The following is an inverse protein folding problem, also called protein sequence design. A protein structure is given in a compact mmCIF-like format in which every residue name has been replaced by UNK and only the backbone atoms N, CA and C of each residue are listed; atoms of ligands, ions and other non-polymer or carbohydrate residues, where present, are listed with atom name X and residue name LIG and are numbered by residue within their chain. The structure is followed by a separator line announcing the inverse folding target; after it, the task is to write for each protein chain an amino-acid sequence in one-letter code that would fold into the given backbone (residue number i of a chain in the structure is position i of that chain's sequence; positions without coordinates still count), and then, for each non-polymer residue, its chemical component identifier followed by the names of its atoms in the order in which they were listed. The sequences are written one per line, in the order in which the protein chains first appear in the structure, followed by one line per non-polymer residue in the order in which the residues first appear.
data_IF_174435370060
#
_entry.id   IF_174435370060
#
_cell.length_a   1.000
_cell.length_b   1.000
_cell.length_c   1.000
_cell.angle_alpha   90.00
_cell.angle_beta   90.00
_cell.angle_gamma   90.00
#
_symmetry.space_group_name_H-M   'P 1'
#
loop_
_entity.id
_entity.type
_entity.pdbx_description
1 polymer ?
#
# COMPACT_ATOMS: atom_id res chain seq x y z
N UNK A 1 -0.11 -18.37 -8.51
CA UNK A 1 -1.50 -17.45 -7.23
C UNK A 1 -0.89 -17.54 -6.13
N UNK A 2 -1.44 -16.64 -5.01
CA UNK A 2 -0.49 -16.65 -4.09
C UNK A 2 -1.51 -16.60 -2.67
N UNK A 3 -1.29 -16.94 -1.59
CA UNK A 3 -2.23 -16.21 -0.64
C UNK A 3 -1.60 -16.10 0.46
N UNK A 4 -1.93 -14.72 1.42
CA UNK A 4 -1.52 -13.90 2.19
C UNK A 4 -2.86 -13.90 3.62
N UNK A 5 -2.19 -13.59 4.54
CA UNK A 5 -3.24 -13.59 5.70
C UNK A 5 -2.86 -12.56 6.50
N UNK A 6 -3.71 -11.37 6.65
CA UNK A 6 -3.85 -10.63 7.67
C UNK A 6 -4.87 -9.90 8.90
N UNK A 7 -5.12 -9.70 9.45
CA UNK A 7 -6.35 -9.09 10.42
C UNK A 7 -6.97 -7.96 9.89
N UNK A 8 -6.47 -6.66 8.60
CA UNK A 8 -7.12 -6.16 7.94
C UNK A 8 -7.13 -6.37 6.59
N UNK A 9 -7.76 -5.97 5.69
CA UNK A 9 -8.05 -6.25 4.34
C UNK A 9 -6.49 -5.71 3.89
N UNK A 10 -6.29 -4.45 3.92
CA UNK A 10 -5.16 -4.05 3.27
C UNK A 10 -3.70 -4.34 3.97
N UNK A 11 -3.58 -4.76 5.41
CA UNK A 11 -2.38 -5.95 5.45
C UNK A 11 -2.00 -7.32 4.63
N UNK A 12 -3.28 -7.71 4.30
CA UNK A 12 -3.51 -9.01 3.45
C UNK A 12 -3.21 -9.10 2.09
N UNK A 13 -3.62 -7.65 1.71
CA UNK A 13 -3.88 -7.49 0.33
C UNK A 13 -2.09 -6.57 -0.49
N UNK A 14 -1.51 -6.32 0.90
CA UNK A 14 -0.54 -5.63 0.46
C UNK A 14 0.51 -6.76 0.78
N UNK A 15 0.58 -7.45 1.57
CA UNK A 15 1.53 -8.86 1.45
C UNK A 15 0.90 -9.65 0.21
N UNK A 16 -0.30 -10.04 -0.31
CA UNK A 16 -0.43 -10.68 -1.42
C UNK A 16 -0.04 -9.86 -2.55
N UNK A 17 0.51 -8.85 -2.81
CA UNK A 17 1.15 -8.14 -3.85
C UNK A 17 2.53 -8.39 -4.08
N UNK A 18 3.20 -8.54 -2.64
CA UNK A 18 4.83 -8.62 -2.41
C UNK A 18 5.25 -10.10 -2.63
N UNK A 19 4.24 -11.25 -2.58
CA UNK A 19 4.17 -13.04 -2.97
C UNK A 19 4.06 -12.96 -4.11
N UNK A 20 3.88 -12.09 -5.22
CA UNK A 20 3.62 -12.51 -6.69
C UNK A 20 4.77 -11.85 -7.93
N UNK A 21 5.54 -10.80 -7.19
CA UNK A 21 6.64 -10.51 -7.89
C UNK A 21 7.54 -9.69 -7.04
N UNK A 22 8.64 -10.07 -7.07
CA UNK A 22 10.08 -9.17 -5.91
C UNK A 22 9.98 -8.25 -6.19
N UNK A 23 9.62 -7.50 -7.02
CA UNK A 23 9.96 -6.12 -7.41
C UNK A 23 8.82 -5.21 -7.22
N UNK A 24 7.78 -5.51 -6.76
CA UNK A 24 6.61 -5.12 -6.03
C UNK A 24 6.91 -4.91 -4.55
N UNK A 25 6.51 -3.77 -4.36
CA UNK A 25 6.65 -3.57 -2.61
C UNK A 25 5.16 -4.12 -1.90
N UNK A 26 4.47 -3.16 -2.73
CA UNK A 26 2.91 -3.80 -1.89
C UNK A 26 2.16 -2.72 -3.43
N UNK A 27 0.93 -1.91 -2.60
CA UNK A 27 0.18 -1.16 -3.55
C UNK A 27 0.58 0.03 -3.81
N UNK A 28 1.58 -0.34 -5.07
CA UNK A 28 2.50 0.80 -5.50
C UNK A 28 2.05 1.96 -6.79
N UNK A 29 1.48 3.48 -6.15
CA UNK A 29 1.06 4.38 -7.27
C UNK A 29 1.59 4.59 -8.66
N UNK A 30 3.70 4.37 -8.26
CA UNK A 30 4.24 4.78 -8.89
C UNK A 30 4.78 3.45 -10.47
N UNK A 31 4.02 2.63 -9.86
CA UNK A 31 4.48 1.15 -10.99
C UNK A 31 3.95 1.52 -12.38
N UNK A 32 2.92 2.28 -12.44
CA UNK A 32 1.90 2.51 -13.98
C UNK A 32 1.77 3.82 -13.99
N UNK A 33 1.30 4.41 -15.20
CA UNK A 33 0.13 5.84 -15.15
C UNK A 33 -1.00 5.13 -15.56
N UNK A 34 -2.00 6.60 -14.80
CA UNK A 34 -3.50 6.35 -14.94
C UNK A 34 -3.45 6.20 -16.76
N UNK A 35 -4.29 4.95 -16.72
CA UNK A 35 -4.92 4.61 -18.12
C UNK A 35 -6.46 4.28 -17.87
N UNK A 36 -7.42 5.02 -18.18
CA UNK A 36 -8.70 4.45 -17.80
C UNK A 36 -8.97 3.43 -18.51
N UNK A 37 -8.58 3.17 -19.83
CA UNK A 37 -8.91 2.01 -20.59
C UNK A 37 -8.32 0.53 -20.15
N UNK A 38 -7.61 0.48 -19.16
CA UNK A 38 -6.76 -0.39 -18.42
C UNK A 38 -7.58 -0.61 -17.22
N UNK A 39 -8.68 0.74 -16.52
CA UNK A 39 -9.40 0.27 -15.65
C UNK A 39 -10.48 -0.51 -16.04
N UNK A 40 -11.05 0.18 -16.97
CA UNK A 40 -12.29 -0.61 -17.73
C UNK A 40 -11.89 -2.40 -18.26
N UNK A 41 -10.43 -2.35 -18.74
CA UNK A 41 -10.55 -3.81 -19.44
C UNK A 41 -9.45 -4.36 -18.36
N UNK A 42 -9.70 -5.22 -17.53
CA UNK A 42 -8.96 -6.00 -16.43
C UNK A 42 -8.01 -6.63 -17.01
N UNK A 43 -6.60 -6.57 -17.20
CA UNK A 43 -5.51 -6.75 -17.57
C UNK A 43 -4.50 -6.86 -15.71
N UNK A 44 -3.27 -7.87 -15.61
CA UNK A 44 -2.56 -8.18 -14.44
C UNK A 44 -1.68 -7.33 -13.75
N UNK A 45 -1.74 -6.24 -14.26
CA UNK A 45 -1.27 -4.38 -13.99
C UNK A 45 -2.66 -3.48 -13.95
N UNK A 46 -3.29 -3.86 -13.90
CA UNK A 46 -5.03 -3.02 -13.12
C UNK A 46 -4.86 -2.47 -11.90
N UNK A 47 -4.13 -3.14 -11.06
CA UNK A 47 -4.06 -2.49 -9.79
C UNK A 47 -3.45 -1.57 -9.29
N UNK A 48 -2.16 -1.67 -10.30
CA UNK A 48 -1.04 -0.44 -10.10
C UNK A 48 -1.53 0.61 -11.27
N UNK A 49 -2.67 0.69 -12.04
CA UNK A 49 -3.14 1.83 -12.92
C UNK A 49 -4.23 1.99 -11.39
N UNK A 50 -4.82 1.77 -11.02
CA UNK A 50 -5.88 1.48 -10.10
C UNK A 50 -5.09 2.33 -8.89
N UNK A 51 -4.06 1.96 -8.15
CA UNK A 51 -3.67 3.13 -7.54
C UNK A 51 -2.69 4.38 -7.98
N UNK A 52 -2.73 4.19 -9.31
CA UNK A 52 -2.24 5.87 -9.69
C UNK A 52 -3.33 6.84 -9.94
N UNK A 53 -4.37 5.69 -10.49
CA UNK A 53 -6.04 6.46 -10.28
C UNK A 53 -6.36 7.47 -9.08
N UNK A 54 -6.26 6.26 -7.86
CA UNK A 54 -6.28 6.88 -6.59
C UNK A 54 -5.46 7.98 -5.64
N UNK A 55 -4.11 7.84 -6.51
CA UNK A 55 -3.51 8.94 -6.26
C UNK A 55 -3.44 10.17 -6.73
N UNK A 56 -3.85 9.80 -8.39
CA UNK A 56 -4.40 11.19 -9.08
C UNK A 56 -5.74 11.60 -8.67
N UNK A 57 -6.61 11.00 -7.32
CA UNK A 57 -7.64 12.26 -6.82
C UNK A 57 -8.89 11.42 -7.36
N UNK A 58 -8.99 10.50 -8.05
CA UNK A 58 -10.08 9.55 -8.55
C UNK A 58 -11.18 9.57 -7.79
N UNK A 59 -12.78 10.08 -7.33
CA UNK A 59 -13.09 9.59 -6.76
C UNK A 59 -13.51 7.97 -7.07
N UNK A 60 -14.10 7.18 -5.49
CA UNK A 60 -14.42 5.69 -5.40
C UNK A 60 -15.86 5.69 -6.85
N UNK A 61 -16.74 6.53 -6.71
CA UNK A 61 -17.60 6.40 -8.07
C UNK A 61 -17.33 6.18 -9.12
N UNK A 62 -16.36 7.00 -9.32
CA UNK A 62 -15.56 7.08 -11.18
C UNK A 62 -14.85 5.15 -11.16
N UNK A 63 -13.86 4.98 -9.83
CA UNK A 63 -13.49 3.75 -9.78
C UNK A 63 -14.39 2.82 -10.03
N UNK A 64 -15.46 3.07 -9.09
CA UNK A 64 -16.86 1.49 -9.27
C UNK A 64 -17.10 1.66 -11.03
N UNK A 65 -17.22 2.77 -11.59
CA UNK A 65 -17.94 2.67 -12.87
C UNK A 65 -17.09 2.14 -14.13
N UNK A 66 -15.83 2.51 -13.85
CA UNK A 66 -14.86 2.15 -14.68
C UNK A 66 -14.56 0.84 -14.52
N UNK A 67 -14.33 -0.15 -13.05
CA UNK A 67 -13.98 -0.96 -12.62
C UNK A 67 -14.51 -2.20 -12.38
N UNK A 68 -16.14 -1.58 -12.10
CA UNK A 68 -17.07 -2.43 -11.20
C UNK A 68 -16.45 -3.33 -9.76
N UNK A 69 -15.46 -2.75 -9.44
CA UNK A 69 -14.91 -3.62 -7.74
C UNK A 69 -16.01 -3.09 -7.40
N UNK A 70 -15.99 -3.34 -6.03
CA UNK A 70 -16.85 -2.91 -4.84
C UNK A 70 -16.23 -1.73 -4.69
N UNK A 71 -17.19 -0.84 -3.85
CA UNK A 71 -16.48 0.28 -3.27
C UNK A 71 -16.10 0.37 -1.80
N UNK A 72 -16.55 -1.03 -1.17
CA UNK A 72 -16.13 -1.23 -0.32
C UNK A 72 -13.69 -1.34 -0.09
N UNK A 73 -13.81 -2.29 -0.83
CA UNK A 73 -12.45 -2.51 -1.36
C UNK A 73 -11.73 -1.60 -2.16
N UNK A 74 -12.58 -0.51 -2.90
CA UNK A 74 -11.79 0.71 -3.54
C UNK A 74 -12.05 1.84 -2.22
N UNK A 75 -12.40 2.12 -1.31
CA UNK A 75 -12.34 2.73 0.24
C UNK A 75 -10.73 1.93 0.90
N UNK A 76 -11.05 0.59 0.73
CA UNK A 76 -9.50 0.32 1.40
C UNK A 76 -8.36 0.75 0.57
N UNK A 77 -8.70 0.41 -0.42
CA UNK A 77 -7.18 0.80 -1.78
C UNK A 77 -6.84 2.19 -1.35
N UNK A 78 -7.92 3.07 -0.90
CA UNK A 78 -7.75 4.81 -1.03
C UNK A 78 -7.34 5.11 0.24
N UNK A 79 -7.41 3.40 1.58
CA UNK A 79 -6.81 3.98 3.10
C UNK A 79 -4.68 4.61 2.43
N UNK A 80 -4.68 2.87 1.79
CA UNK A 80 -3.43 2.63 1.48
C UNK A 80 -2.96 4.33 1.05
N UNK A 81 -3.26 4.58 -0.40
CA UNK A 81 -2.40 5.26 -1.34
C UNK A 81 -3.01 7.02 -0.43
N UNK A 82 -3.90 7.08 0.66
CA UNK A 82 -3.77 8.24 1.11
C UNK A 82 -2.59 8.32 2.12
N UNK A 83 -2.34 6.93 3.00
CA UNK A 83 -1.26 7.00 3.93
C UNK A 83 0.02 6.82 2.92
N UNK A 84 -0.21 6.68 2.20
CA UNK A 84 1.07 6.55 0.94
C UNK A 84 1.48 8.12 1.05
N UNK A 85 0.50 9.14 0.48
CA UNK A 85 0.75 10.32 0.35
C UNK A 85 1.10 10.88 1.90
N UNK A 86 0.50 10.52 2.95
CA UNK A 86 0.68 11.37 4.06
C UNK A 86 2.50 10.65 4.25
N UNK A 87 2.71 9.45 4.45
CA UNK A 87 4.50 9.36 4.53
C UNK A 87 5.31 10.40 3.68
N UNK A 88 5.24 10.72 2.55
CA UNK A 88 5.88 11.46 1.64
C UNK A 88 5.98 12.66 1.77
N UNK A 89 4.53 13.40 2.50
CA UNK A 89 4.74 14.92 2.92
C UNK A 89 5.47 14.69 4.51
N UNK A 90 6.42 13.65 5.04
CA UNK A 90 7.10 12.95 6.31
C UNK A 90 8.50 12.93 5.62
N UNK A 91 9.39 13.39 6.36
CA UNK A 91 10.65 13.28 6.39
C UNK A 91 10.73 12.09 7.60
N UNK A 92 12.10 11.53 7.46
CA UNK A 92 12.38 10.43 8.23
C UNK A 92 12.21 10.82 9.71
N UNK A 93 13.07 12.27 10.09
CA UNK A 93 13.14 12.56 11.24
C UNK A 93 11.69 12.95 12.25
N UNK A 94 10.56 12.86 11.26
CA UNK A 94 8.86 13.32 11.68
C UNK A 94 8.26 11.77 11.91
N UNK A 95 8.79 10.79 11.16
CA UNK A 95 8.40 9.57 11.52
C UNK A 95 7.87 9.15 12.87
N UNK A 96 6.68 9.51 13.14
CA UNK A 96 6.24 9.02 14.73
C UNK A 96 6.02 7.70 14.81
N UNK A 97 6.06 6.99 16.75
CA UNK A 97 6.06 5.85 16.69
C UNK A 97 4.42 5.09 16.36
N UNK A 98 3.47 6.33 16.16
CA UNK A 98 2.02 5.95 15.97
C UNK A 98 2.13 5.77 14.12
N UNK A 99 2.74 6.66 13.38
CA UNK A 99 2.85 6.81 12.21
C UNK A 99 3.27 5.23 11.45
N UNK A 100 4.23 4.99 12.52
CA UNK A 100 4.92 3.91 11.80
C UNK A 100 4.30 2.91 11.89
N UNK A 101 3.54 2.67 13.23
CA UNK A 101 2.59 1.63 13.85
C UNK A 101 1.44 1.04 12.71
N UNK A 102 0.85 2.35 12.52
CA UNK A 102 -0.44 2.30 12.10
C UNK A 102 0.04 1.83 10.11
N UNK A 103 1.48 2.07 9.91
CA UNK A 103 2.05 2.56 8.16
C UNK A 103 1.93 0.32 8.16
N UNK A 104 2.69 -0.20 9.42
CA UNK A 104 2.71 -1.67 9.38
C UNK A 104 1.46 -2.47 9.48
N UNK A 105 0.56 -1.71 10.55
CA UNK A 105 -0.74 -2.11 10.43
C UNK A 105 -1.65 -2.25 9.28
N UNK A 106 -1.32 -1.48 8.06
CA UNK A 106 -2.37 -1.61 6.93
C UNK A 106 -1.66 -2.64 6.24
N UNK A 107 -0.45 -2.86 6.09
CA UNK A 107 0.58 -3.51 5.57
C UNK A 107 1.93 -2.87 4.81
N UNK A 108 2.41 -1.79 4.92
CA UNK A 108 3.45 -1.45 4.14
C UNK A 108 4.67 -2.09 4.08
N UNK A 109 5.86 -2.34 3.89
CA UNK A 109 7.00 -2.58 4.00
C UNK A 109 7.98 -1.48 4.30
N UNK A 110 9.33 -2.01 4.72
CA UNK A 110 9.95 -1.20 5.57
C UNK A 110 10.65 -0.71 4.29
N UNK A 111 10.86 -1.18 3.07
CA UNK A 111 11.49 -0.74 2.06
C UNK A 111 10.28 0.67 1.18
N UNK A 112 9.32 0.17 1.58
CA UNK A 112 7.88 0.68 1.18
C UNK A 112 7.27 2.48 2.03
N UNK A 113 7.87 2.20 2.74
CA UNK A 113 7.77 3.45 4.06
C UNK A 113 9.39 4.29 3.53
N UNK A 114 10.06 3.60 3.51
CA UNK A 114 11.58 4.32 3.46
C UNK A 114 11.47 4.76 1.91
N UNK A 115 11.11 4.17 0.71
CA UNK A 115 11.10 4.79 0.10
C UNK A 115 9.95 6.40 -0.25
N UNK A 116 8.70 6.36 0.47
CA UNK A 116 8.05 7.47 0.96
C UNK A 116 8.56 8.47 1.91
N UNK A 117 9.39 8.49 2.87
CA UNK A 117 10.29 9.05 3.93
C UNK A 117 11.27 9.55 3.28
N UNK A 118 12.11 9.63 2.11
CA UNK A 118 13.31 9.30 1.91
C UNK A 118 14.86 8.88 2.63
N UNK A 119 14.50 7.65 2.66
CA UNK A 119 15.47 6.70 3.80
C UNK A 119 15.30 5.80 3.14
N UNK A 120 16.61 4.75 4.20
CA UNK A 120 17.08 3.95 3.57
C UNK A 120 16.03 2.49 4.05
N UNK A 121 16.05 1.17 3.67
CA UNK A 121 15.10 -0.02 4.84
C UNK A 121 15.56 -0.16 5.90
N UNK A 122 16.67 0.19 5.54
CA UNK A 122 17.62 -0.41 7.28
C UNK A 122 17.79 0.70 8.02
N UNK A 123 17.24 2.02 8.06
CA UNK A 123 17.44 3.01 8.90
C UNK A 123 16.07 2.77 9.52
N UNK A 124 14.69 2.38 8.00
CA UNK A 124 13.40 2.45 8.76
C UNK A 124 13.22 0.98 10.22
N UNK A 125 14.07 0.16 9.32
CA UNK A 125 13.61 -1.35 10.07
C UNK A 125 14.35 -1.19 10.99
N UNK A 126 15.85 -0.10 11.74
CA UNK A 126 16.04 -0.06 12.76
C UNK A 126 15.39 1.36 13.80
N UNK A 127 14.63 1.44 13.26
CA UNK A 127 13.81 2.75 14.00
C UNK A 127 12.47 2.15 14.52
N UNK A 128 12.02 0.77 13.80
CA UNK A 128 10.93 0.21 14.15
C UNK A 128 11.22 -0.82 15.08
N UNK A 129 12.99 -1.18 15.18
CA UNK A 129 13.03 -2.41 16.26
C UNK A 129 13.19 -1.74 17.78
N UNK A 130 13.75 -0.33 17.42
CA UNK A 130 14.16 0.17 18.43
C UNK A 130 12.35 1.12 19.38
N UNK A 131 11.64 1.35 18.74
CA UNK A 131 10.52 1.22 18.79
C UNK A 131 9.43 0.26 18.94
N UNK A 132 10.05 -1.00 18.83
CA UNK A 132 9.19 -2.20 19.89
C UNK A 132 8.28 -2.63 18.78
N UNK A 133 8.63 -2.09 17.74
CA UNK A 133 7.11 -2.04 16.67
C UNK A 133 7.54 -3.87 15.90
N UNK A 134 6.90 -4.92 16.67
CA UNK A 134 7.31 -5.99 15.84
C UNK A 134 5.93 -7.20 15.39
N UNK A 135 5.97 -7.57 14.71
CA UNK A 135 4.65 -8.63 14.12
C UNK A 135 4.37 -9.48 15.14
N UNK A 136 3.55 -10.09 14.90
CA UNK A 136 2.82 -11.05 16.05
C UNK A 136 2.48 -12.52 15.51
N UNK A 137 3.17 -13.85 15.78
CA UNK A 137 2.30 -14.94 15.74
C UNK A 137 1.07 -15.27 15.93
N UNK A 138 0.52 -16.26 15.20
CA UNK A 138 -1.12 -16.08 15.05
C UNK A 138 -1.43 -17.58 14.89
N UNK A 139 -2.28 -18.39 15.26
CA UNK A 139 -2.62 -20.12 14.83
C UNK A 139 -3.85 -19.64 13.72
N UNK A 140 -4.02 -20.23 12.63
CA UNK A 140 -5.30 -20.03 11.89
C UNK A 140 -6.39 -21.02 12.53
#
# INVERSE_FOLDING_TARGET
EVMAIGRKFEEAFQKALRMVDENVNGFDPYIKSIDDEELEKPTDKRMFVLAAALKAGYTIDRLYELTKIDRWFLEKMKNITSYYTLLEDLDQTKLSHEILLHAKQIGFADKQIAGAVKSTELAVRKQRQESNIRPFVKQI
#
